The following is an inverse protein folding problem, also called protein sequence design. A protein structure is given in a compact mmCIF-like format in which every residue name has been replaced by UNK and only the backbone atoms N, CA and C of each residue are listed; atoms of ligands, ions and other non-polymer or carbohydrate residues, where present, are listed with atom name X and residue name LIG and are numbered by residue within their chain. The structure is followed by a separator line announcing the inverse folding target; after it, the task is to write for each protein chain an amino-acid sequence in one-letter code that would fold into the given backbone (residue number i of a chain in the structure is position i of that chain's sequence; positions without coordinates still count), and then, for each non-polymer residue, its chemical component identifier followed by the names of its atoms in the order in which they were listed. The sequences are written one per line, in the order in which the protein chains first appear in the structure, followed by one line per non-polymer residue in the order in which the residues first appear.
data_IF_453882491634
#
_entry.id   IF_453882491634
#
_cell.length_a   1.000
_cell.length_b   1.000
_cell.length_c   1.000
_cell.angle_alpha   90.00
_cell.angle_beta   90.00
_cell.angle_gamma   90.00
#
_symmetry.space_group_name_H-M   'P 1'
#
loop_
_entity.id
_entity.type
_entity.pdbx_description
1 polymer ?
#
# COMPACT_ATOMS: atom_id res chain seq x y z
N UNK A 1 -30.84 42.11 58.03
CA UNK A 1 -30.37 40.67 58.94
C UNK A 1 -30.82 39.83 58.42
N UNK A 2 -29.36 38.77 58.68
CA UNK A 2 -29.58 36.99 58.69
C UNK A 2 -30.39 36.37 59.00
N UNK A 3 -30.73 35.38 57.96
CA UNK A 3 -31.03 33.91 58.14
C UNK A 3 -30.19 33.16 57.42
N UNK A 4 -29.72 32.61 58.26
CA UNK A 4 -28.41 31.59 58.32
C UNK A 4 -29.24 30.09 58.27
N UNK A 5 -28.54 28.72 57.42
CA UNK A 5 -28.46 27.49 57.81
C UNK A 5 -29.29 26.73 56.96
N UNK A 6 -29.08 25.65 56.48
CA UNK A 6 -27.63 24.48 56.25
C UNK A 6 -27.36 23.55 55.31
N UNK A 7 -26.38 23.42 54.96
CA UNK A 7 -26.28 22.54 54.09
C UNK A 7 -26.33 20.76 54.67
N UNK A 8 -26.66 19.61 53.77
CA UNK A 8 -26.55 18.52 54.21
C UNK A 8 -25.75 17.89 53.11
N UNK A 9 -24.41 17.50 53.37
CA UNK A 9 -23.86 16.71 52.92
C UNK A 9 -24.35 15.12 52.95
N UNK A 10 -24.86 14.39 51.53
CA UNK A 10 -24.67 12.91 51.13
C UNK A 10 -22.97 12.32 51.47
N UNK A 11 -22.81 11.96 52.52
CA UNK A 11 -21.38 10.91 52.58
C UNK A 11 -22.23 9.46 51.69
N UNK A 12 -21.54 9.41 50.22
CA UNK A 12 -21.26 8.38 50.08
C UNK A 12 -19.60 8.07 49.53
N UNK A 13 -19.00 6.15 50.20
CA UNK A 13 -17.93 6.09 49.83
C UNK A 13 -17.21 5.87 48.68
N UNK A 14 -16.29 6.35 48.28
CA UNK A 14 -15.55 6.34 46.65
C UNK A 14 -14.62 4.90 47.41
N UNK A 15 -15.27 4.44 46.67
CA UNK A 15 -14.17 2.80 46.41
C UNK A 15 -13.37 3.11 44.78
N UNK A 16 -11.95 3.02 45.84
CA UNK A 16 -11.14 3.08 45.06
C UNK A 16 -10.48 1.61 44.44
N UNK A 17 -10.05 1.89 42.99
CA UNK A 17 -9.62 0.47 42.58
C UNK A 17 -7.99 0.76 42.86
N UNK A 18 -7.24 -0.52 43.85
CA UNK A 18 -6.05 -0.49 43.66
C UNK A 18 -4.90 -0.27 42.58
N UNK A 19 -4.22 -0.11 42.41
CA UNK A 19 -3.43 -0.35 41.47
C UNK A 19 -2.67 -1.66 41.59
N UNK A 20 -2.50 -2.11 40.10
CA UNK A 20 -1.93 -3.47 39.99
C UNK A 20 0.01 -2.97 39.63
N UNK A 21 0.38 -3.49 40.27
CA UNK A 21 2.26 -3.47 40.26
C UNK A 21 2.45 -3.74 39.43
N UNK A 22 3.32 -3.01 38.79
CA UNK A 22 4.66 -3.09 37.84
C UNK A 22 4.75 -4.83 37.64
N UNK A 23 4.58 -5.87 36.65
CA UNK A 23 5.24 -6.60 36.17
C UNK A 23 5.65 -6.65 35.10
N UNK A 24 6.89 -6.55 35.03
CA UNK A 24 7.77 -6.13 33.50
C UNK A 24 7.38 -7.20 32.19
N UNK A 25 6.66 -7.28 31.02
CA UNK A 25 6.83 -8.32 30.13
C UNK A 25 7.78 -8.11 29.64
N UNK A 26 8.40 -9.36 29.54
CA UNK A 26 9.57 -9.91 28.89
C UNK A 26 8.91 -9.95 27.31
N UNK A 27 9.93 -9.51 26.25
CA UNK A 27 9.59 -9.42 25.38
C UNK A 27 10.20 -11.00 24.74
N UNK A 28 9.31 -11.70 24.78
CA UNK A 28 9.52 -13.19 24.32
C UNK A 28 9.56 -13.30 22.94
N UNK A 29 10.90 -13.61 22.02
CA UNK A 29 11.73 -13.63 20.94
C UNK A 29 11.09 -14.65 20.28
N UNK A 30 9.71 -15.20 19.43
CA UNK A 30 9.59 -16.58 18.87
C UNK A 30 10.78 -16.42 17.97
N UNK A 31 11.56 -17.65 18.02
CA UNK A 31 13.16 -18.16 17.97
C UNK A 31 12.26 -19.62 17.20
N UNK A 32 12.14 -19.62 16.05
CA UNK A 32 11.92 -21.21 15.04
C UNK A 32 12.83 -21.60 14.98
N UNK A 33 12.85 -22.52 15.86
CA UNK A 33 13.94 -24.03 16.07
C UNK A 33 13.58 -24.85 15.05
N UNK A 34 14.45 -25.35 14.14
CA UNK A 34 14.51 -25.96 13.24
C UNK A 34 15.42 -27.38 13.52
N UNK A 35 15.04 -28.55 14.24
CA UNK A 35 15.84 -29.56 14.88
C UNK A 35 14.90 -31.00 13.88
N UNK A 36 15.92 -31.28 12.94
CA UNK A 36 15.79 -31.90 11.97
C UNK A 36 17.62 -32.43 11.37
N UNK A 37 18.04 -33.57 12.24
CA UNK A 37 18.65 -34.41 12.22
C UNK A 37 18.57 -35.62 11.23
N UNK A 38 18.70 -35.71 10.15
CA UNK A 38 19.33 -36.53 8.91
C UNK A 38 20.71 -37.05 8.64
N UNK A 39 20.97 -37.99 8.58
CA UNK A 39 22.87 -37.96 8.33
C UNK A 39 22.84 -39.64 7.71
N UNK A 40 23.09 -39.44 6.80
CA UNK A 40 24.06 -40.81 6.14
C UNK A 40 24.00 -40.35 4.94
N UNK A 41 25.71 -39.94 4.50
CA UNK A 41 26.89 -40.79 3.83
C UNK A 41 26.73 -41.76 2.77
N UNK A 42 27.81 -40.59 1.91
CA UNK A 42 28.44 -41.46 0.72
C UNK A 42 28.98 -40.56 -0.43
N UNK A 43 30.17 -40.92 -0.28
CA UNK A 43 31.47 -40.08 -1.02
C UNK A 43 31.01 -39.96 -2.80
N UNK A 44 31.37 -39.45 -3.98
CA UNK A 44 32.54 -38.87 -4.50
C UNK A 44 32.68 -37.77 -4.35
N UNK A 45 34.09 -37.17 -4.65
CA UNK A 45 34.46 -35.78 -4.93
C UNK A 45 34.93 -36.15 -6.69
N UNK A 46 34.43 -35.46 -7.77
CA UNK A 46 35.34 -34.95 -8.55
C UNK A 46 35.59 -34.02 -8.76
N UNK A 47 36.83 -33.30 -9.09
CA UNK A 47 37.63 -32.22 -9.35
C UNK A 47 37.30 -31.86 -11.14
N UNK A 48 36.65 -30.92 -10.94
CA UNK A 48 36.84 -30.02 -12.66
C UNK A 48 36.93 -28.84 -12.42
N UNK A 49 38.17 -28.24 -13.37
CA UNK A 49 38.56 -26.95 -13.09
C UNK A 49 37.61 -26.01 -13.77
N UNK A 50 37.94 -24.48 -13.39
CA UNK A 50 36.61 -23.95 -14.27
C UNK A 50 37.44 -23.48 -15.81
N UNK A 51 36.60 -23.26 -16.64
CA UNK A 51 37.11 -22.59 -17.99
C UNK A 51 36.43 -21.47 -17.95
N UNK A 52 37.23 -20.45 -17.54
CA UNK A 52 37.31 -19.05 -17.78
C UNK A 52 36.39 -18.49 -19.30
N UNK A 53 35.14 -18.29 -18.75
CA UNK A 53 34.01 -17.45 -20.05
C UNK A 53 34.08 -16.17 -19.57
N UNK A 54 34.97 -15.26 -20.54
CA UNK A 54 34.95 -13.72 -20.30
C UNK A 54 33.59 -13.23 -19.91
N UNK A 55 33.83 -12.64 -18.81
CA UNK A 55 33.10 -11.00 -18.16
C UNK A 55 33.29 -10.19 -18.84
N UNK A 56 32.11 -9.72 -19.83
CA UNK A 56 32.11 -8.70 -20.77
C UNK A 56 31.61 -7.21 -19.68
N UNK A 57 32.35 -6.70 -18.86
CA UNK A 57 32.25 -5.86 -18.32
C UNK A 57 32.24 -4.42 -19.31
N UNK A 58 30.89 -4.65 -19.02
CA UNK A 58 30.67 -2.73 -20.12
C UNK A 58 31.20 -1.78 -19.27
N UNK A 59 32.01 -0.90 -18.79
CA UNK A 59 32.46 0.34 -18.65
C UNK A 59 31.60 1.43 -19.38
N UNK A 60 30.95 1.98 -18.25
CA UNK A 60 30.16 3.47 -19.58
C UNK A 60 30.85 4.20 -18.90
N UNK A 61 31.39 4.90 -20.03
CA UNK A 61 32.11 6.27 -19.96
C UNK A 61 31.52 7.75 -19.38
N UNK A 62 31.88 8.15 -18.50
CA UNK A 62 31.43 9.18 -17.84
C UNK A 62 31.34 10.72 -18.69
N UNK A 63 29.88 11.08 -19.22
CA UNK A 63 29.60 12.00 -19.55
C UNK A 63 28.33 12.79 -18.92
N UNK A 64 28.80 14.01 -18.60
CA UNK A 64 27.52 14.28 -17.60
C UNK A 64 26.38 14.73 -17.82
N UNK A 65 25.56 14.54 -17.10
CA UNK A 65 24.21 15.02 -16.16
C UNK A 65 23.29 14.40 -15.60
N UNK A 66 24.08 14.90 -14.14
CA UNK A 66 23.51 14.04 -13.03
C UNK A 66 22.02 14.03 -12.73
N UNK A 67 21.15 13.24 -13.57
CA UNK A 67 20.46 12.54 -12.72
C UNK A 67 20.27 11.61 -11.65
N UNK A 68 20.26 12.07 -10.76
CA UNK A 68 20.62 10.60 -9.56
C UNK A 68 19.47 9.53 -10.21
N UNK A 69 20.27 8.46 -11.19
CA UNK A 69 19.87 7.05 -10.86
C UNK A 69 19.90 6.76 -9.83
N UNK A 70 18.75 6.47 -8.96
CA UNK A 70 18.12 6.40 -7.68
C UNK A 70 17.99 5.01 -7.52
N UNK A 71 19.57 3.97 -7.56
CA UNK A 71 19.16 2.33 -8.01
C UNK A 71 18.90 1.95 -6.31
N UNK A 72 17.56 2.34 -6.46
CA UNK A 72 16.64 1.33 -5.23
C UNK A 72 16.80 0.00 -5.07
N UNK A 73 17.07 -0.17 -4.20
CA UNK A 73 16.84 -2.38 -4.27
C UNK A 73 15.79 -2.63 -3.75
N UNK A 74 15.30 -3.96 -4.22
CA UNK A 74 14.27 -4.54 -3.62
C UNK A 74 14.24 -4.52 -2.25
N UNK A 75 12.93 -4.32 -1.07
CA UNK A 75 12.83 -4.43 -0.21
C UNK A 75 13.12 -6.04 0.36
N UNK A 76 13.73 -5.82 1.38
CA UNK A 76 14.03 -6.65 2.50
C UNK A 76 12.65 -7.43 3.10
N UNK A 77 11.97 -6.47 3.33
CA UNK A 77 11.11 -6.65 4.72
C UNK A 77 9.69 -5.21 4.23
N UNK A 78 8.81 -5.54 5.41
CA UNK A 78 7.76 -4.82 4.96
C UNK A 78 8.41 -2.84 5.67
N UNK A 79 8.75 -3.15 6.12
CA UNK A 79 9.75 -2.20 6.96
C UNK A 79 10.43 -1.33 6.01
N UNK A 80 11.34 -2.06 5.28
CA UNK A 80 12.52 -1.32 4.77
C UNK A 80 10.89 -0.97 3.08
N UNK A 81 10.13 -1.52 3.15
CA UNK A 81 9.50 -1.26 1.87
C UNK A 81 8.93 0.01 1.88
N UNK A 82 8.23 0.57 3.27
CA UNK A 82 7.48 1.01 3.81
C UNK A 82 8.08 2.49 3.76
N UNK A 83 9.44 2.35 3.93
CA UNK A 83 10.49 3.32 3.95
C UNK A 83 10.84 3.50 2.45
N UNK A 84 10.90 2.77 1.90
CA UNK A 84 11.24 3.13 0.78
C UNK A 84 9.80 4.05 -0.45
N UNK A 85 8.63 3.68 -0.10
CA UNK A 85 7.46 3.79 -0.26
C UNK A 85 7.37 5.68 0.04
N UNK A 86 7.58 6.04 1.39
CA UNK A 86 7.27 6.85 2.28
C UNK A 86 8.25 7.99 1.17
N UNK A 87 9.79 7.85 1.09
CA UNK A 87 10.49 8.36 -0.02
C UNK A 87 10.21 9.05 -1.25
N UNK A 88 9.33 7.96 -1.79
CA UNK A 88 8.79 7.79 -3.17
C UNK A 88 7.87 9.02 -3.35
N UNK A 89 7.07 8.68 -2.73
CA UNK A 89 5.85 9.65 -2.26
C UNK A 89 5.97 11.33 -1.64
N UNK A 90 7.10 11.05 -1.34
CA UNK A 90 7.87 12.85 -0.42
C UNK A 90 8.23 13.24 -1.53
N UNK A 91 9.53 12.46 -2.56
CA UNK A 91 9.33 12.98 -4.02
C UNK A 91 8.51 13.37 -5.01
N UNK A 92 7.48 12.42 -5.28
CA UNK A 92 6.34 13.13 -5.92
C UNK A 92 5.26 13.69 -5.98
N UNK A 93 4.95 14.07 -4.23
CA UNK A 93 4.93 15.48 -3.81
C UNK A 93 5.79 17.07 -4.25
N UNK A 94 7.22 16.38 -4.07
CA UNK A 94 8.08 17.76 -4.25
C UNK A 94 8.11 18.16 -5.59
N UNK A 95 7.47 17.10 -6.55
CA UNK A 95 7.66 17.01 -7.71
C UNK A 95 5.70 17.78 -8.60
N UNK A 96 5.52 17.87 -7.68
CA UNK A 96 3.70 18.21 -8.03
C UNK A 96 3.31 17.28 -8.16
N UNK A 97 3.06 16.24 -7.83
CA UNK A 97 2.38 15.08 -8.67
C UNK A 97 1.28 15.00 -7.56
N UNK A 98 -0.36 14.83 -7.87
CA UNK A 98 -1.14 15.28 -7.04
C UNK A 98 -1.95 13.84 -6.90
N UNK A 99 -1.66 12.87 -8.23
CA UNK A 99 -2.96 11.47 -7.95
C UNK A 99 -1.56 10.49 -8.05
N UNK A 100 -1.19 9.75 -6.75
CA UNK A 100 -0.68 8.68 -6.52
C UNK A 100 -1.45 7.56 -6.37
N UNK A 101 -0.35 6.46 -7.09
CA UNK A 101 -0.47 4.81 -6.60
C UNK A 101 0.50 4.35 -5.91
N UNK A 102 0.14 3.62 -4.82
CA UNK A 102 0.91 2.60 -4.08
C UNK A 102 0.81 1.16 -4.10
N UNK A 103 1.08 0.35 -4.48
CA UNK A 103 0.69 -1.14 -4.86
C UNK A 103 1.91 -2.08 -4.76
N UNK A 104 1.55 -2.93 -3.63
CA UNK A 104 2.38 -4.13 -3.52
C UNK A 104 1.38 -5.38 -2.78
N UNK A 105 2.97 -6.25 -2.72
CA UNK A 105 1.64 -7.78 -2.07
C UNK A 105 1.80 -7.49 -0.66
N UNK A 106 0.39 -7.75 0.33
CA UNK A 106 0.26 -7.74 1.63
C UNK A 106 0.52 -9.24 1.98
N UNK A 107 0.06 -10.47 1.49
CA UNK A 107 0.31 -11.63 1.70
C UNK A 107 1.69 -12.42 1.69
N UNK A 108 2.86 -10.85 2.29
CA UNK A 108 4.00 -11.25 1.99
C UNK A 108 5.14 -11.19 0.65
N UNK A 109 6.11 -9.82 0.93
CA UNK A 109 6.57 -9.30 -0.07
C UNK A 109 7.30 -10.61 -1.23
N UNK A 110 6.98 -12.16 -1.53
CA UNK A 110 7.29 -13.10 -2.21
C UNK A 110 6.21 -13.42 -2.79
N UNK A 111 5.00 -12.92 -2.18
CA UNK A 111 3.35 -13.86 -2.65
C UNK A 111 2.74 -13.33 -3.88
N UNK A 112 2.12 -14.02 -4.76
CA UNK A 112 2.03 -13.82 -6.23
C UNK A 112 0.37 -13.20 -6.32
N UNK A 113 0.01 -12.23 -6.60
CA UNK A 113 -2.03 -12.15 -6.85
C UNK A 113 -2.22 -13.92 -6.56
N UNK A 114 -3.88 -13.75 -5.71
CA UNK A 114 -4.40 -14.95 -5.26
C UNK A 114 -3.95 -15.90 -4.16
N UNK A 115 -2.67 -15.71 -3.45
CA UNK A 115 -2.25 -16.63 -2.29
C UNK A 115 -2.72 -15.70 -1.31
N UNK A 116 -3.01 -14.95 -1.04
CA UNK A 116 -3.92 -14.12 0.11
C UNK A 116 -5.28 -14.75 -0.06
N UNK A 117 -5.88 -14.74 1.16
CA UNK A 117 -7.57 -15.05 1.18
C UNK A 117 -7.99 -13.18 1.80
N UNK A 118 -8.92 -12.55 0.31
CA UNK A 118 -9.44 -11.06 0.72
C UNK A 118 -9.69 -10.76 1.58
N UNK A 119 -10.47 -11.20 2.82
CA UNK A 119 -10.57 -10.52 3.87
C UNK A 119 -9.60 -10.61 5.12
N UNK A 120 -8.00 -11.17 4.88
CA UNK A 120 -6.93 -11.24 5.26
C UNK A 120 -5.88 -9.81 4.95
N UNK A 121 -6.20 -9.73 3.42
CA UNK A 121 -5.37 -8.79 2.60
C UNK A 121 -5.98 -7.57 3.06
N UNK A 122 -7.06 -6.85 2.93
CA UNK A 122 -7.83 -6.02 3.33
C UNK A 122 -7.52 -5.44 4.52
N UNK A 123 -7.51 -6.37 5.86
CA UNK A 123 -6.97 -6.47 7.29
C UNK A 123 -5.79 -5.86 7.06
N UNK A 124 -4.49 -7.07 6.05
CA UNK A 124 -3.18 -6.37 6.20
C UNK A 124 -2.83 -5.28 5.96
N UNK A 125 -3.55 -4.51 4.79
CA UNK A 125 -3.32 -3.61 3.96
C UNK A 125 -3.97 -2.33 4.79
N UNK A 126 -4.93 -2.23 5.73
CA UNK A 126 -5.46 -1.15 6.79
C UNK A 126 -4.17 -1.24 7.59
N UNK A 127 -3.42 -2.23 8.27
CA UNK A 127 -2.21 -2.05 9.05
C UNK A 127 -1.35 -1.45 8.02
N UNK A 128 -1.16 -1.97 7.32
CA UNK A 128 0.27 -1.54 6.35
C UNK A 128 -0.25 -0.08 5.72
N UNK A 129 -1.21 0.62 5.82
CA UNK A 129 -1.93 2.21 5.59
C UNK A 129 -1.72 2.18 6.79
N UNK A 130 -1.56 2.21 8.01
CA UNK A 130 -1.59 3.37 9.41
C UNK A 130 -0.17 2.89 9.13
N UNK A 131 0.68 1.96 9.09
CA UNK A 131 2.19 2.09 9.25
C UNK A 131 2.97 3.25 8.31
N UNK A 132 2.31 3.02 7.20
CA UNK A 132 2.57 4.03 5.96
C UNK A 132 2.53 5.47 6.38
N UNK A 133 1.44 5.60 7.21
CA UNK A 133 0.59 7.44 7.77
C UNK A 133 1.39 7.74 9.09
N UNK A 134 2.31 6.55 9.78
CA UNK A 134 3.02 6.92 10.94
C UNK A 134 4.20 7.39 10.30
N UNK A 135 4.84 6.85 9.32
CA UNK A 135 6.56 7.16 8.69
C UNK A 135 5.87 8.46 7.50
N UNK A 136 4.57 8.72 6.86
CA UNK A 136 4.80 9.49 6.12
C UNK A 136 4.41 10.79 6.65
N UNK A 137 2.97 10.79 7.73
CA UNK A 137 2.39 12.20 7.53
C UNK A 137 3.11 12.37 8.98
N UNK A 138 3.57 13.85 9.20
CA UNK A 138 3.92 15.07 10.62
C UNK A 138 2.67 14.69 11.69
N UNK A 139 2.92 14.92 12.67
CA UNK A 139 1.96 15.19 13.69
C UNK A 139 0.57 15.98 13.22
N UNK A 140 1.26 17.29 13.11
CA UNK A 140 0.39 18.64 12.60
C UNK A 140 -0.10 18.28 11.29
N UNK A 141 0.21 17.31 10.36
CA UNK A 141 -0.85 17.00 9.27
C UNK A 141 -1.76 15.69 9.45
N UNK A 142 -1.63 15.12 10.34
CA UNK A 142 -2.38 14.00 10.67
C UNK A 142 -4.08 14.34 10.90
N UNK A 143 -4.37 15.65 11.61
CA UNK A 143 -5.48 16.26 11.49
C UNK A 143 -6.00 16.46 10.11
N UNK A 144 -4.97 16.70 9.05
CA UNK A 144 -5.46 17.58 7.99
C UNK A 144 -5.00 16.43 6.67
N UNK A 145 -5.28 15.00 7.15
CA UNK A 145 -5.00 13.95 6.16
C UNK A 145 -6.26 13.11 6.78
N UNK A 146 -7.32 13.06 5.48
CA UNK A 146 -8.58 11.93 5.71
C UNK A 146 -7.70 10.94 5.11
N UNK A 147 -8.51 9.70 5.68
CA UNK A 147 -8.50 7.95 5.15
C UNK A 147 -9.57 7.97 4.63
N UNK A 148 -10.00 7.26 3.08
CA UNK A 148 -11.19 6.67 3.35
C UNK A 148 -11.12 5.03 2.74
N UNK A 149 -11.62 4.57 3.72
CA UNK A 149 -12.22 2.81 3.48
C UNK A 149 -13.08 2.63 2.28
N UNK A 150 -13.26 1.53 1.79
CA UNK A 150 -14.16 1.10 1.09
C UNK A 150 -15.79 1.56 1.84
N UNK A 151 -16.41 0.82 2.90
CA UNK A 151 -17.56 0.77 3.53
C UNK A 151 -17.34 1.44 4.68
N UNK A 152 -18.30 1.87 5.55
CA UNK A 152 -18.72 2.28 6.90
C UNK A 152 -17.85 1.59 7.99
N UNK A 153 -18.47 0.07 7.87
CA UNK A 153 -18.70 -1.09 8.81
C UNK A 153 -16.76 -0.75 8.78
N UNK A 154 -15.86 -1.09 8.41
CA UNK A 154 -14.46 -0.98 8.34
C UNK A 154 -14.26 0.42 8.67
N UNK A 155 -14.39 1.52 8.25
CA UNK A 155 -14.21 2.90 9.44
C UNK A 155 -14.54 2.07 10.82
N UNK A 156 -15.66 1.67 11.19
CA UNK A 156 -15.69 1.59 12.78
C UNK A 156 -15.25 0.59 12.77
N UNK A 157 -14.65 -0.64 12.42
CA UNK A 157 -13.49 -1.25 12.51
C UNK A 157 -12.09 -0.95 12.66
N UNK A 158 -11.77 -0.07 11.96
CA UNK A 158 -10.37 0.89 11.96
C UNK A 158 -10.14 1.82 13.21
N UNK A 159 -11.43 2.55 13.39
CA UNK A 159 -11.60 3.31 14.56
C UNK A 159 -11.57 2.34 15.96
N UNK A 160 -11.94 1.47 16.49
CA UNK A 160 -12.03 0.74 17.07
C UNK A 160 -10.50 -0.43 17.22
N UNK A 161 -9.93 -0.30 16.48
CA UNK A 161 -8.32 -1.88 15.91
C UNK A 161 -7.01 -0.38 15.93
N UNK A 162 -6.93 -0.77 14.50
CA UNK A 162 -5.55 0.24 13.70
C UNK A 162 -5.20 1.52 13.95
N UNK A 163 -6.20 1.96 14.04
CA UNK A 163 -6.19 3.38 13.88
C UNK A 163 -6.79 4.39 15.36
N UNK A 164 -7.27 3.15 16.00
CA UNK A 164 -7.21 3.84 18.13
C UNK A 164 -6.35 4.71 18.25
N UNK A 165 -6.96 5.85 19.03
CA UNK A 165 -6.17 6.38 19.39
C UNK A 165 -5.34 7.61 18.37
N UNK A 166 -5.38 7.75 17.44
CA UNK A 166 -4.72 8.36 15.97
C UNK A 166 -6.20 9.73 15.76
N UNK A 167 -5.48 10.70 15.42
CA UNK A 167 -5.54 11.78 15.04
C UNK A 167 -5.88 12.34 13.52
N UNK A 168 -6.15 11.05 12.80
CA UNK A 168 -6.31 10.70 11.39
C UNK A 168 -7.60 10.40 11.33
N UNK A 169 -8.52 11.48 10.24
CA UNK A 169 -9.99 11.69 9.67
C UNK A 169 -10.45 10.18 8.85
N UNK A 170 -10.96 9.38 9.47
CA UNK A 170 -11.60 8.37 8.90
C UNK A 170 -13.13 8.59 8.22
N UNK A 171 -12.71 8.60 7.30
CA UNK A 171 -14.14 8.22 6.16
C UNK A 171 -14.53 6.92 5.35
N UNK A 172 -15.79 6.64 4.13
CA UNK A 172 -15.61 6.05 3.65
C UNK A 172 -16.09 5.73 2.12
N UNK A 173 -15.97 5.70 0.90
CA UNK A 173 -16.56 5.63 0.18
C UNK A 173 -17.87 5.42 -0.35
N UNK A 174 -18.33 3.96 -0.03
CA UNK A 174 -19.77 3.77 -0.22
C UNK A 174 -19.98 3.43 1.30
N UNK A 175 -21.67 3.78 1.01
CA UNK A 175 -22.42 3.28 2.04
C UNK A 175 -23.00 2.11 2.36
N UNK A 176 -22.67 0.89 2.77
CA UNK A 176 -23.58 -0.34 2.31
C UNK A 176 -24.86 -0.12 2.55
N UNK A 177 -25.87 0.07 1.16
CA UNK A 177 -27.31 0.41 1.33
C UNK A 177 -27.93 -0.96 1.30
N UNK A 178 -28.48 -1.63 2.32
CA UNK A 178 -29.40 -2.85 2.34
C UNK A 178 -30.47 -2.23 1.38
N UNK A 179 -30.63 -1.33 1.01
CA UNK A 179 -32.28 -0.80 0.37
C UNK A 179 -31.19 -0.25 -1.21
N UNK A 180 -30.06 -0.40 -1.70
CA UNK A 180 -29.77 -0.33 -2.88
C UNK A 180 -30.30 -0.94 -3.99
N UNK A 181 -31.12 -2.08 -3.62
CA UNK A 181 -31.57 -3.22 -4.63
C UNK A 181 -33.36 -2.15 -5.38
N UNK A 182 -34.06 -1.06 -4.15
CA UNK A 182 -34.92 -0.95 -4.22
C UNK A 182 -34.66 0.95 -4.72
N UNK A 183 -33.88 1.16 -5.38
CA UNK A 183 -34.01 2.32 -6.43
C UNK A 183 -34.21 3.87 -5.92
N UNK A 184 -34.27 4.07 -4.26
CA UNK A 184 -34.52 5.52 -3.78
C UNK A 184 -32.60 5.66 -2.78
N UNK A 185 -31.80 6.04 -3.20
CA UNK A 185 -30.92 6.45 -2.77
C UNK A 185 -30.31 8.12 -2.92
N UNK A 186 -30.39 9.30 -1.92
CA UNK A 186 -29.89 10.26 -1.76
C UNK A 186 -28.39 9.68 -1.69
N UNK A 187 -28.28 10.41 -3.30
CA UNK A 187 -26.64 10.50 -3.73
C UNK A 187 -25.72 11.03 -2.84
N UNK A 188 -24.56 10.69 -1.53
CA UNK A 188 -23.94 11.48 -0.57
C UNK A 188 -23.01 11.61 -1.46
N UNK A 189 -22.61 13.56 -1.72
CA UNK A 189 -21.76 13.73 -2.73
C UNK A 189 -20.04 13.48 -1.91
N UNK A 190 -19.40 13.08 -2.58
CA UNK A 190 -17.68 13.28 -1.75
C UNK A 190 -17.22 14.44 -1.39
N UNK A 191 -17.95 15.69 -2.40
CA UNK A 191 -17.55 17.10 -1.72
C UNK A 191 -18.17 17.48 -0.83
N UNK A 192 -18.99 16.41 -0.01
CA UNK A 192 -19.66 17.05 1.41
C UNK A 192 -19.00 16.38 2.65
N UNK A 193 -18.23 15.14 1.96
CA UNK A 193 -17.54 14.23 3.28
C UNK A 193 -15.84 14.98 3.61
N UNK A 194 -15.60 15.93 2.23
CA UNK A 194 -14.31 16.31 2.27
C UNK A 194 -14.65 18.04 3.18
N UNK A 195 -13.57 17.94 3.67
CA UNK A 195 -13.79 20.18 4.27
C UNK A 195 -12.26 20.60 4.21
N UNK A 196 -12.90 21.66 4.02
CA UNK A 196 -12.04 22.55 3.78
C UNK A 196 -10.49 22.30 3.82
N UNK A 197 -10.02 22.30 4.97
CA UNK A 197 -8.47 22.19 5.71
C UNK A 197 -7.91 20.34 5.71
N UNK A 198 -8.39 19.68 4.82
CA UNK A 198 -8.26 18.37 4.40
C UNK A 198 -7.24 18.69 2.98
N UNK A 199 -5.64 18.45 3.26
CA UNK A 199 -4.62 18.55 2.69
C UNK A 199 -4.39 17.54 1.63
N UNK A 200 -4.77 16.16 2.74
CA UNK A 200 -3.80 14.81 1.92
C UNK A 200 -5.53 13.73 2.11
N UNK A 201 -5.40 13.12 0.99
CA UNK A 201 -6.41 12.18 0.97
C UNK A 201 -5.76 10.85 0.60
N UNK A 202 -5.93 9.74 1.64
CA UNK A 202 -5.36 8.37 1.38
C UNK A 202 -6.47 7.72 1.13
N UNK A 203 -6.89 6.81 -0.14
CA UNK A 203 -7.72 5.44 -0.47
C UNK A 203 -6.98 4.31 -0.15
N UNK A 204 -7.99 3.40 1.28
CA UNK A 204 -7.54 1.71 1.34
C UNK A 204 -8.36 1.67 0.04
N UNK A 205 -7.57 0.76 -0.99
CA UNK A 205 -7.98 -0.60 -1.18
C UNK A 205 -9.18 -0.82 -1.89
N UNK A 206 -9.26 0.49 -2.76
CA UNK A 206 -11.12 0.49 -3.44
C UNK A 206 -11.11 -0.61 -4.05
N UNK A 207 -11.16 -1.99 -4.68
CA UNK A 207 -11.32 -3.45 -5.54
C UNK A 207 -12.12 -3.99 -5.32
N UNK A 208 -12.58 -3.40 -3.64
CA UNK A 208 -13.60 -5.08 -3.72
C UNK A 208 -15.13 -4.71 -4.21
N UNK A 209 -15.74 -3.60 -4.27
CA UNK A 209 -16.27 -2.71 -5.13
C UNK A 209 -16.58 -2.40 -6.58
N UNK A 210 -16.48 -2.31 -7.60
CA UNK A 210 -16.34 -1.65 -9.18
C UNK A 210 -16.57 -0.11 -8.65
N UNK A 211 -17.82 0.19 -8.12
CA UNK A 211 -18.00 1.81 -7.52
C UNK A 211 -17.42 2.16 -6.68
N UNK A 212 -16.61 1.53 -5.92
CA UNK A 212 -15.43 2.48 -5.19
C UNK A 212 -14.37 3.37 -6.27
N UNK A 213 -13.73 2.42 -6.90
CA UNK A 213 -12.99 3.42 -7.53
C UNK A 213 -13.63 4.58 -8.74
N UNK A 214 -14.99 4.07 -9.11
CA UNK A 214 -15.52 5.13 -9.68
C UNK A 214 -16.30 6.87 -8.38
N UNK A 215 -16.06 6.45 -7.39
CA UNK A 215 -16.32 6.98 -6.13
C UNK A 215 -14.87 7.61 -6.09
N UNK A 216 -14.01 7.05 -6.59
CA UNK A 216 -12.38 7.46 -6.18
C UNK A 216 -12.46 8.99 -7.13
N UNK A 217 -12.42 8.52 -8.25
CA UNK A 217 -12.58 9.63 -9.38
C UNK A 217 -13.46 10.47 -8.96
N UNK A 218 -14.60 10.21 -8.43
CA UNK A 218 -15.63 12.11 -8.08
C UNK A 218 -14.60 12.60 -6.84
N UNK A 219 -14.22 11.69 -6.01
CA UNK A 219 -13.46 12.53 -5.18
C UNK A 219 -12.39 13.13 -6.02
N UNK A 220 -11.24 12.75 -6.53
CA UNK A 220 -10.09 13.30 -7.34
C UNK A 220 -11.19 15.34 -8.26
N UNK A 221 -12.18 14.43 -9.00
CA UNK A 221 -12.55 15.54 -9.48
C UNK A 221 -13.11 16.49 -8.76
N UNK A 222 -13.76 16.53 -7.81
CA UNK A 222 -14.36 17.25 -6.97
C UNK A 222 -13.33 18.45 -5.96
N UNK A 223 -12.52 17.24 -5.05
CA UNK A 223 -11.86 17.44 -3.75
C UNK A 223 -10.21 18.00 -4.30
N UNK A 224 -9.48 17.45 -5.31
CA UNK A 224 -8.44 17.46 -5.64
C UNK A 224 -8.14 18.24 -6.92
N UNK A 225 -8.63 18.36 -7.99
CA UNK A 225 -8.33 18.53 -9.17
C UNK A 225 -8.42 20.50 -9.22
N UNK A 226 -7.66 20.96 -9.52
CA UNK A 226 -7.55 22.06 -9.32
C UNK A 226 -7.17 22.74 -8.12
N UNK A 227 -6.44 21.59 -7.22
CA UNK A 227 -6.47 22.64 -5.47
C UNK A 227 -5.33 22.02 -5.31
N UNK A 228 -4.23 22.29 -4.41
CA UNK A 228 -2.83 21.61 -3.69
C UNK A 228 -2.88 20.48 -2.88
N UNK A 229 -3.76 19.80 -3.26
CA UNK A 229 -4.82 19.09 -2.14
C UNK A 229 -3.75 17.59 -3.02
N UNK A 230 -3.97 16.65 -2.48
CA UNK A 230 -3.14 15.33 -2.75
C UNK A 230 -3.84 14.12 -2.37
N UNK A 231 -3.87 13.21 -3.40
CA UNK A 231 -5.11 12.07 -3.25
C UNK A 231 -3.70 10.78 -3.57
N UNK A 232 -3.56 9.87 -2.43
CA UNK A 232 -3.00 8.42 -2.91
C UNK A 232 -4.20 7.34 -2.85
N UNK A 233 -3.74 6.44 -3.34
CA UNK A 233 -4.11 5.20 -3.76
C UNK A 233 -3.75 4.00 -3.30
N UNK A 234 -3.76 3.27 -2.15
CA UNK A 234 -3.05 2.66 -1.48
C UNK A 234 -3.43 0.82 -1.69
N UNK A 235 -2.71 -0.03 -2.57
CA UNK A 235 -3.36 -1.31 -2.59
C UNK A 235 -4.92 -1.48 -3.46
N UNK A 236 -4.91 -0.48 -4.58
CA UNK A 236 -6.06 -0.53 -4.94
C UNK A 236 -6.44 -1.78 -6.13
N UNK A 237 -5.19 -2.71 -6.53
CA UNK A 237 -5.89 -3.84 -7.04
C UNK A 237 -5.95 -3.15 -8.89
N UNK A 238 -5.18 -1.79 -9.57
CA UNK A 238 -6.04 -1.13 -10.62
C UNK A 238 -5.38 -1.76 -11.73
N UNK A 239 -4.65 -2.80 -11.62
CA UNK A 239 -4.22 -3.66 -13.04
C UNK A 239 -5.51 -4.92 -13.58
N UNK A 240 -6.28 -4.72 -12.78
CA UNK A 240 -7.65 -5.34 -13.14
C UNK A 240 -8.41 -5.07 -14.04
N UNK A 241 -8.34 -3.38 -13.58
CA UNK A 241 -9.30 -2.57 -14.49
C UNK A 241 -8.14 -2.19 -15.88
N UNK A 242 -6.82 -2.04 -15.64
CA UNK A 242 -5.70 -1.85 -16.48
C UNK A 242 -5.88 -3.11 -17.74
N UNK A 243 -6.07 -4.05 -16.96
CA UNK A 243 -5.86 -5.69 -17.85
C UNK A 243 -6.96 -5.43 -18.80
N UNK A 244 -8.06 -5.03 -18.56
CA UNK A 244 -9.53 -5.12 -19.37
C UNK A 244 -10.27 -6.61 -18.50
N UNK A 245 -10.03 -6.85 -16.96
CA UNK A 245 -10.81 -7.90 -16.81
C UNK A 245 -11.93 -7.87 -16.42
N UNK A 246 -12.96 -6.04 -16.45
CA UNK A 246 -13.89 -6.10 -16.45
C UNK A 246 -14.06 -5.24 -17.98
N UNK A 247 -15.01 -6.28 -18.88
CA UNK A 247 -15.75 -6.28 -20.18
C UNK A 247 -16.43 -4.51 -20.33
N UNK A 248 -15.75 -4.42 -21.36
CA UNK A 248 -16.64 -2.60 -21.81
C UNK A 248 -17.23 -2.60 -22.07
N UNK A 249 -18.39 -3.53 -22.47
CA UNK A 249 -19.68 -3.39 -23.02
C UNK A 249 -20.84 -3.61 -21.65
N UNK A 250 -20.70 -4.55 -20.26
CA UNK A 250 -20.94 -4.69 -19.32
C UNK A 250 -20.73 -3.56 -18.22
N UNK A 251 -19.27 -2.43 -18.84
CA UNK A 251 -18.38 -1.86 -17.59
C UNK A 251 -18.08 -0.57 -18.45
N UNK A 252 -18.94 0.12 -19.20
CA UNK A 252 -18.46 1.45 -19.65
C UNK A 252 -17.58 2.18 -18.72
N UNK A 253 -18.24 2.27 -17.55
CA UNK A 253 -17.76 3.62 -16.61
C UNK A 253 -16.40 3.00 -16.36
N UNK A 254 -15.50 1.86 -16.34
CA UNK A 254 -14.58 1.47 -15.91
C UNK A 254 -13.54 1.51 -16.85
N UNK A 255 -14.26 1.21 -18.29
CA UNK A 255 -13.43 0.89 -19.25
C UNK A 255 -12.78 3.00 -19.58
N UNK A 256 -13.94 3.63 -19.43
CA UNK A 256 -13.54 5.48 -19.39
C UNK A 256 -12.63 5.38 -18.34
N UNK A 257 -12.12 4.87 -17.21
CA UNK A 257 -11.23 5.37 -16.31
C UNK A 257 -9.90 4.84 -16.89
N UNK A 258 -9.92 3.79 -17.61
CA UNK A 258 -8.56 3.32 -18.42
C UNK A 258 -7.91 4.44 -19.31
N UNK A 259 -8.89 5.04 -19.96
CA UNK A 259 -8.31 6.43 -20.67
C UNK A 259 -8.25 8.06 -19.74
N UNK A 260 -9.16 7.99 -18.99
CA UNK A 260 -9.05 9.44 -18.37
C UNK A 260 -8.49 9.54 -17.23
N UNK A 261 -8.72 8.59 -16.18
CA UNK A 261 -8.63 8.80 -14.67
C UNK A 261 -6.95 7.98 -14.51
N UNK A 262 -6.79 6.94 -15.11
CA UNK A 262 -5.80 5.61 -14.25
C UNK A 262 -4.33 6.06 -15.04
N UNK A 263 -4.66 6.96 -16.15
CA UNK A 263 -3.25 7.24 -17.26
C UNK A 263 -2.99 8.88 -16.54
N UNK A 264 -3.27 9.69 -15.46
CA UNK A 264 -3.05 10.72 -14.91
C UNK A 264 -2.55 10.36 -13.41
N UNK A 265 -2.57 8.88 -12.91
CA UNK A 265 -1.68 8.40 -12.06
C UNK A 265 -0.45 8.48 -12.04
N UNK A 266 0.48 8.90 -10.97
CA UNK A 266 1.94 8.69 -10.66
C UNK A 266 2.10 7.47 -10.32
N UNK A 267 2.59 6.38 -10.40
CA UNK A 267 2.79 4.64 -9.97
C UNK A 267 4.70 5.08 -8.82
N UNK A 268 3.97 5.60 -7.78
CA UNK A 268 5.50 6.01 -7.16
C UNK A 268 5.79 5.03 -6.31
N UNK A 269 4.88 3.93 -5.93
CA UNK A 269 5.90 2.66 -5.26
C UNK A 269 4.75 1.61 -5.80
N UNK A 270 5.61 0.18 -6.68
CA UNK A 270 5.12 -1.15 -7.20
C UNK A 270 5.88 -1.77 -6.75
N UNK A 271 4.97 -2.96 -6.40
CA UNK A 271 5.60 -4.23 -6.45
C UNK A 271 4.27 -5.28 -6.84
N UNK A 272 4.76 -5.97 -8.25
CA UNK A 272 3.80 -7.46 -8.26
C UNK A 272 4.26 -8.58 -9.12
N UNK A 273 4.54 -9.53 -8.33
CA UNK A 273 5.32 -10.81 -8.59
C UNK A 273 4.56 -11.54 -9.47
N UNK A 274 5.42 -12.27 -10.47
CA UNK A 274 4.92 -13.40 -11.02
C UNK A 274 5.26 -14.82 -10.60
N UNK A 275 4.04 -15.37 -10.98
CA UNK A 275 4.40 -17.59 -11.00
C UNK A 275 5.43 -18.08 -12.43
N UNK A 276 5.76 -18.70 -11.91
CA UNK A 276 5.97 -20.04 -12.90
C UNK A 276 7.56 -19.95 -12.99
N UNK A 277 7.96 -20.94 -14.06
CA UNK A 277 8.86 -21.41 -13.95
C UNK A 277 10.53 -20.34 -13.83
N UNK A 278 9.67 -19.11 -14.96
CA UNK A 278 10.88 -17.53 -15.29
C UNK A 278 9.57 -16.67 -14.62
N UNK A 279 9.68 -17.28 -13.56
CA UNK A 279 9.09 -15.96 -12.54
C UNK A 279 9.89 -15.26 -11.91
N UNK A 280 9.38 -14.07 -11.83
CA UNK A 280 10.07 -12.46 -11.40
C UNK A 280 8.86 -11.30 -11.12
N UNK A 281 9.60 -10.06 -10.76
CA UNK A 281 9.17 -9.32 -10.01
C UNK A 281 8.93 -7.94 -10.68
N UNK A 282 7.74 -7.46 -11.27
CA UNK A 282 7.93 -5.74 -11.77
C UNK A 282 7.71 -5.03 -10.50
N UNK A 283 9.07 -3.96 -10.65
CA UNK A 283 9.37 -3.29 -9.15
C UNK A 283 9.57 -1.76 -9.51
N UNK A 284 9.00 -1.02 -8.67
CA UNK A 284 9.38 0.73 -9.17
C UNK A 284 9.29 1.27 -8.02
N UNK A 285 10.41 2.19 -7.38
CA UNK A 285 10.26 3.19 -6.42
C UNK A 285 10.69 4.49 -7.31
N UNK A 286 9.45 5.46 -7.32
CA UNK A 286 9.79 6.55 -7.79
C UNK A 286 10.86 7.28 -7.58
N UNK A 287 11.49 8.33 -8.32
CA UNK A 287 11.89 8.51 -9.47
C UNK A 287 12.28 7.49 -10.33
N UNK A 288 12.65 6.29 -9.62
CA UNK A 288 13.39 5.68 -10.58
C UNK A 288 12.49 4.59 -11.74
N UNK A 289 13.19 4.06 -12.71
CA UNK A 289 12.68 3.47 -13.83
C UNK A 289 11.64 2.58 -13.43
N UNK A 290 11.10 1.85 -14.32
CA UNK A 290 10.18 0.23 -13.83
C UNK A 290 11.23 -0.63 -14.21
N UNK A 291 11.59 -1.81 -13.81
CA UNK A 291 12.12 -2.63 -13.35
C UNK A 291 11.79 -4.01 -13.25
N UNK A 292 12.08 -4.82 -13.93
CA UNK A 292 11.76 -6.08 -14.20
C UNK A 292 12.76 -7.26 -13.40
N UNK A 293 12.61 -8.01 -12.31
CA UNK A 293 13.56 -8.26 -11.22
C UNK A 293 13.50 -9.92 -11.18
N UNK A 294 14.52 -10.40 -11.02
CA UNK A 294 14.60 -11.56 -10.93
C UNK A 294 15.41 -12.47 -9.87
N UNK A 295 15.01 -13.14 -9.19
CA UNK A 295 15.40 -13.70 -7.74
C UNK A 295 16.66 -14.57 -7.77
N UNK A 296 17.75 -14.14 -7.65
CA UNK A 296 18.64 -15.39 -7.77
C UNK A 296 19.07 -15.57 -6.18
N UNK A 297 18.72 -17.16 -5.91
CA UNK A 297 18.78 -17.61 -4.29
C UNK A 297 18.38 -16.81 -3.36
N UNK A 298 18.52 -16.67 -2.06
CA UNK A 298 17.39 -16.20 -1.06
C UNK A 298 17.16 -14.44 -0.86
N UNK A 299 18.04 -13.73 -1.37
CA UNK A 299 18.21 -12.02 -1.24
C UNK A 299 18.60 -11.58 -1.73
N UNK A 300 19.29 -11.97 -3.36
CA UNK A 300 20.16 -11.20 -4.54
C UNK A 300 18.77 -11.15 -5.58
N UNK A 301 18.44 -9.45 -5.56
CA UNK A 301 17.88 -9.52 -7.70
C UNK A 301 18.82 -9.38 -8.15
N UNK A 302 18.42 -9.78 -9.59
CA UNK A 302 19.03 -9.51 -10.68
C UNK A 302 17.70 -8.16 -11.18
N UNK A 303 18.58 -7.02 -12.13
CA UNK A 303 17.37 -6.36 -12.92
C UNK A 303 17.51 -7.08 -14.38
N UNK A 304 16.54 -7.56 -15.20
CA UNK A 304 16.50 -8.25 -16.02
C UNK A 304 16.18 -7.50 -17.25
N UNK A 305 15.61 -6.14 -17.20
CA UNK A 305 15.06 -5.49 -18.06
C UNK A 305 14.32 -3.63 -17.28
N UNK A 306 14.58 -3.04 -17.93
CA UNK A 306 14.40 -1.55 -16.93
C UNK A 306 13.42 -0.48 -18.23
N UNK A 307 12.49 0.43 -17.96
CA UNK A 307 11.80 1.04 -18.85
C UNK A 307 11.40 2.18 -17.89
N UNK A 308 10.82 3.71 -18.24
CA UNK A 308 10.60 5.10 -18.14
C UNK A 308 9.10 4.36 -18.09
N UNK A 309 8.29 3.97 -18.96
CA UNK A 309 7.19 3.98 -18.28
C UNK A 309 6.50 2.37 -18.26
N UNK A 310 5.07 2.02 -17.84
CA UNK A 310 5.12 1.27 -16.81
C UNK A 310 4.56 0.18 -18.33
N UNK A 311 5.16 -1.11 -18.07
CA UNK A 311 5.02 -1.96 -19.16
C UNK A 311 3.64 -3.00 -18.69
N UNK A 312 3.04 -3.81 -19.44
CA UNK A 312 1.78 -4.32 -19.20
C UNK A 312 1.98 -5.37 -18.27
N UNK A 313 1.14 -5.98 -17.62
CA UNK A 313 1.61 -7.60 -16.84
C UNK A 313 1.68 -8.25 -18.15
N UNK A 314 0.86 -8.50 -18.95
CA UNK A 314 1.08 -9.78 -20.18
C UNK A 314 2.65 -9.27 -20.92
N UNK A 315 2.89 -7.88 -21.01
CA UNK A 315 4.20 -7.97 -22.20
C UNK A 315 5.45 -8.25 -20.97
N UNK A 316 5.25 -7.94 -19.93
CA UNK A 316 6.24 -8.38 -18.89
C UNK A 316 6.12 -10.59 -18.58
N UNK A 317 4.92 -10.86 -18.36
CA UNK A 317 5.05 -12.39 -18.07
C UNK A 317 5.05 -13.11 -19.84
N UNK A 318 5.08 -12.50 -20.66
CA UNK A 318 5.00 -13.40 -21.78
C UNK A 318 6.12 -13.12 -23.07
N UNK A 319 6.62 -11.71 -22.73
CA UNK A 319 7.77 -11.22 -23.58
C UNK A 319 9.44 -10.61 -22.95
N UNK A 320 9.05 -10.25 -21.59
CA UNK A 320 10.29 -10.01 -20.70
C UNK A 320 10.72 -11.16 -19.77
N UNK A 321 10.16 -12.07 -19.01
CA UNK A 321 10.54 -13.13 -18.23
C UNK A 321 10.99 -14.40 -19.16
N UNK A 322 10.08 -14.39 -20.10
CA UNK A 322 10.56 -15.72 -20.65
C UNK A 322 12.01 -15.76 -21.68
N UNK A 323 12.18 -14.33 -22.44
CA UNK A 323 13.36 -13.89 -23.00
C UNK A 323 14.86 -13.88 -22.11
N UNK A 324 14.70 -14.10 -21.16
CA UNK A 324 15.76 -13.05 -19.93
C UNK A 324 16.26 -14.74 -19.24
#
# INVERSE_FOLDING_TARGET
MLLSSTMILSNSPIASPSLPTSTGAKLETFSLKNDGVIRIRGATASSVAPRIRKTATCSVSKDGNASVETDVPFPADYSELLEQARVAADLAIKDNRQLMEIEFPTAGLGSVPGDGEGGIEMTESMQLIREFCDRFISSEKATRTRIFFPEASEVDFARQSVFSGCSFKLDYLTKPSFFEDFGFVEKIKMSDRVKTGDELFLVGYPYFNVNEILVVEELYKEAVLNTERKLIIFNGELDRIRSGYYPSFFYPKLAALTKTFLPMMETVYYIHNFKGRNGGTLFRCYPGPWKVLRRVGNRKYVCLHQQNSMPSLKEVALEILPSA
#
